data_IF_672559725187
#
_entry.id   IF_672559725187
#
_cell.length_a   1.000
_cell.length_b   1.000
_cell.length_c   1.000
_cell.angle_alpha   90.00
_cell.angle_beta   90.00
_cell.angle_gamma   90.00
#
_symmetry.space_group_name_H-M   'P 1'
#
loop_
_entity.id
_entity.type
_entity.pdbx_description
1 polymer ?
#
# COMPACT_ATOMS: atom_id res chain seq x y z
N UNK A 1 11.46 14.46 -17.51
CA UNK A 1 10.51 15.54 -16.87
C UNK A 1 8.92 14.80 -16.25
N UNK A 2 9.26 14.02 -15.10
CA UNK A 2 8.15 13.56 -14.67
C UNK A 2 7.20 14.96 -13.74
N UNK A 3 6.10 15.35 -15.09
CA UNK A 3 4.95 15.84 -14.23
C UNK A 3 4.33 15.91 -13.09
N UNK A 4 4.41 16.43 -11.83
CA UNK A 4 4.20 15.93 -10.76
C UNK A 4 2.43 15.78 -10.46
N UNK A 5 1.72 14.95 -10.61
CA UNK A 5 0.47 14.53 -10.43
C UNK A 5 0.13 15.56 -8.84
N UNK A 6 -0.83 16.26 -9.12
CA UNK A 6 -1.78 16.60 -7.82
C UNK A 6 -2.23 15.65 -6.85
N UNK A 7 -1.84 15.89 -5.94
CA UNK A 7 -2.96 14.71 -4.81
C UNK A 7 -4.35 15.33 -4.82
N UNK A 8 -4.70 16.15 -5.32
CA UNK A 8 -6.36 15.65 -5.36
C UNK A 8 -6.65 14.99 -6.45
N UNK A 9 -6.00 15.36 -7.48
CA UNK A 9 -6.09 14.33 -8.80
C UNK A 9 -5.94 12.75 -8.79
N UNK A 10 -4.93 12.46 -8.14
CA UNK A 10 -4.56 11.22 -7.66
C UNK A 10 -5.77 10.61 -6.73
N UNK A 11 -6.32 11.38 -5.96
CA UNK A 11 -7.59 11.05 -5.07
C UNK A 11 -8.65 10.83 -6.18
N UNK A 12 -9.15 11.40 -6.97
CA UNK A 12 -10.07 11.27 -7.90
C UNK A 12 -10.02 10.50 -8.82
N UNK A 13 -8.65 9.99 -9.02
CA UNK A 13 -8.62 8.61 -10.14
C UNK A 13 -8.39 7.08 -9.45
N UNK A 14 -8.01 7.32 -8.03
CA UNK A 14 -8.38 6.32 -7.54
C UNK A 14 -9.92 6.00 -6.79
N UNK A 15 -10.36 7.20 -6.65
CA UNK A 15 -12.04 7.01 -5.84
C UNK A 15 -12.94 6.23 -7.54
N UNK A 16 -12.48 7.33 -8.85
CA UNK A 16 -13.39 7.01 -9.82
C UNK A 16 -13.07 5.01 -10.29
N UNK A 17 -11.54 4.59 -9.99
CA UNK A 17 -11.36 3.28 -10.30
C UNK A 17 -12.22 2.23 -9.29
N UNK A 18 -12.21 2.63 -7.74
CA UNK A 18 -12.33 2.06 -6.90
C UNK A 18 -14.49 2.18 -6.26
N UNK A 19 -14.80 3.43 -6.63
CA UNK A 19 -16.36 3.10 -6.71
C UNK A 19 -16.97 3.18 -7.77
N UNK A 20 -16.31 4.12 -8.61
CA UNK A 20 -17.08 3.91 -10.17
C UNK A 20 -16.48 2.26 -11.17
N UNK A 21 -15.82 1.82 -10.80
CA UNK A 21 -14.88 0.48 -11.41
C UNK A 21 -14.70 1.21 -12.89
N UNK A 22 -14.05 2.33 -13.76
CA UNK A 22 -13.74 3.12 -14.42
C UNK A 22 -12.34 2.07 -14.96
N UNK A 23 -12.15 1.82 -16.01
CA UNK A 23 -10.95 1.42 -16.71
C UNK A 23 -10.06 2.66 -16.70
N UNK A 24 -9.00 1.85 -16.73
CA UNK A 24 -7.25 2.93 -16.88
C UNK A 24 -7.24 3.82 -17.67
N UNK A 25 -8.01 3.29 -19.17
CA UNK A 25 -7.93 4.10 -20.27
C UNK A 25 -9.44 5.12 -20.53
N UNK A 26 -10.33 5.14 -19.81
CA UNK A 26 -11.28 6.26 -19.74
C UNK A 26 -10.57 6.89 -18.82
N UNK A 27 -9.98 6.53 -17.41
CA UNK A 27 -9.54 7.16 -16.32
C UNK A 27 -8.17 8.26 -16.92
N UNK A 28 -7.44 7.68 -17.96
CA UNK A 28 -6.31 8.21 -18.54
C UNK A 28 -6.63 9.48 -19.90
N UNK A 29 -7.91 9.16 -20.67
CA UNK A 29 -8.35 10.01 -21.35
C UNK A 29 -9.08 11.65 -20.53
N UNK A 30 -9.68 10.69 -19.52
CA UNK A 30 -9.92 12.11 -18.29
C UNK A 30 -9.16 13.26 -17.60
N UNK A 31 -8.17 12.91 -17.74
CA UNK A 31 -7.08 13.28 -16.56
C UNK A 31 -5.72 14.01 -17.96
N UNK A 32 -5.84 13.42 -18.93
CA UNK A 32 -4.86 13.86 -20.18
C UNK A 32 -3.56 12.90 -19.56
N UNK A 33 -3.25 11.79 -19.15
CA UNK A 33 -2.33 10.49 -18.69
C UNK A 33 -2.34 9.31 -19.71
N UNK A 34 -1.54 8.90 -19.42
CA UNK A 34 -1.53 7.47 -20.44
C UNK A 34 -1.97 6.18 -19.49
N UNK A 35 -3.06 5.54 -19.90
CA UNK A 35 -3.35 4.42 -18.95
C UNK A 35 -2.43 3.89 -17.93
N UNK A 36 -1.22 3.34 -18.78
CA UNK A 36 0.32 3.14 -17.86
C UNK A 36 0.56 3.95 -16.40
N UNK A 37 0.11 5.24 -16.72
CA UNK A 37 0.52 6.21 -15.97
C UNK A 37 -0.60 6.23 -14.82
N UNK A 38 -1.74 5.96 -15.35
CA UNK A 38 -2.91 5.46 -14.37
C UNK A 38 -2.65 4.65 -13.28
N UNK A 39 -2.62 3.17 -14.27
CA UNK A 39 -1.95 1.97 -12.85
C UNK A 39 -0.75 2.50 -12.49
N UNK A 40 0.04 3.38 -12.19
CA UNK A 40 1.30 3.11 -11.68
C UNK A 40 0.66 4.41 -10.29
N UNK A 41 -0.39 5.35 -10.42
CA UNK A 41 -0.14 5.80 -9.60
C UNK A 41 -1.37 5.25 -8.37
N UNK A 42 -2.43 4.17 -9.37
CA UNK A 42 -3.21 3.44 -8.68
C UNK A 42 -2.94 2.69 -7.64
N UNK A 43 -1.21 1.49 -8.39
CA UNK A 43 -0.47 0.66 -7.52
C UNK A 43 -0.07 1.58 -6.13
N UNK A 44 0.82 2.67 -6.49
CA UNK A 44 1.76 3.28 -5.74
C UNK A 44 0.72 3.95 -4.20
N UNK A 45 -0.68 4.02 -4.67
CA UNK A 45 -1.68 4.68 -3.25
C UNK A 45 -2.23 3.16 -2.63
N UNK A 46 -2.09 2.54 -3.77
CA UNK A 46 -3.12 0.96 -2.80
C UNK A 46 -1.67 0.86 -1.93
N UNK A 47 -0.32 0.82 -2.28
CA UNK A 47 0.87 0.13 -0.98
C UNK A 47 1.06 1.19 -0.47
N UNK A 48 0.81 2.17 -0.58
CA UNK A 48 0.64 3.61 0.77
C UNK A 48 -0.81 3.63 1.85
N UNK A 49 -1.89 3.10 1.09
CA UNK A 49 -3.09 2.51 1.71
C UNK A 49 -2.51 1.41 2.42
N UNK A 50 -2.76 0.49 2.03
CA UNK A 50 -2.12 -1.06 3.03
C UNK A 50 -1.00 -0.41 4.09
N UNK A 51 0.20 0.22 3.97
CA UNK A 51 1.00 0.44 5.34
C UNK A 51 0.39 1.14 5.87
N UNK A 52 -0.63 2.20 5.61
CA UNK A 52 -1.04 2.97 6.66
C UNK A 52 -2.32 2.05 7.43
N UNK A 53 -3.04 1.17 6.54
CA UNK A 53 -3.81 0.27 7.71
C UNK A 53 -3.24 -1.16 8.11
N UNK A 54 -2.08 -1.19 7.61
CA UNK A 54 -1.11 -2.44 9.25
C UNK A 54 -0.98 -1.38 10.28
N UNK A 55 -1.78 -1.14 11.46
CA UNK A 55 -2.24 -0.66 12.51
C UNK A 55 -1.24 -1.32 13.08
N UNK A 56 0.04 -0.95 13.85
CA UNK A 56 0.93 -1.88 14.46
C UNK A 56 0.93 -1.82 16.00
N UNK A 57 -0.42 -2.15 16.51
CA UNK A 57 -1.23 -2.68 17.29
C UNK A 57 -0.95 -4.42 18.02
N UNK A 58 -0.14 -4.86 17.15
CA UNK A 58 0.04 -6.03 17.79
C UNK A 58 2.02 -6.90 17.32
N UNK A 59 2.42 -6.01 17.29
CA UNK A 59 4.33 -6.03 17.13
C UNK A 59 4.71 -5.92 18.19
N UNK A 60 4.16 -6.39 19.22
CA UNK A 60 4.66 -6.53 20.40
C UNK A 60 4.35 -8.45 21.32
N UNK A 61 4.63 -9.07 20.16
CA UNK A 61 4.69 -10.42 21.07
C UNK A 61 6.04 -10.14 21.09
N UNK A 62 6.97 -10.11 22.31
CA UNK A 62 7.87 -10.33 23.08
C UNK A 62 8.45 -12.01 22.75
N UNK A 63 9.72 -12.10 22.20
CA UNK A 63 10.60 -13.47 22.29
C UNK A 63 11.90 -12.90 22.96
N UNK A 64 11.19 -13.04 23.94
CA UNK A 64 12.13 -12.60 25.09
C UNK A 64 12.20 -14.13 26.47
N UNK A 65 11.99 -14.81 25.48
CA UNK A 65 12.70 -16.33 25.76
C UNK A 65 13.20 -17.18 25.20
N UNK A 66 14.97 -16.73 25.24
CA UNK A 66 15.56 -17.81 24.82
C UNK A 66 16.87 -16.86 25.65
N UNK A 67 16.70 -16.94 27.39
CA UNK A 67 18.16 -17.43 27.80
C UNK A 67 17.08 -18.35 28.93
N UNK A 68 18.29 -18.89 29.28
CA UNK A 68 18.05 -19.88 30.36
C UNK A 68 17.16 -21.04 30.49
N UNK A 69 17.63 -22.31 29.96
CA UNK A 69 17.91 -23.58 31.06
C UNK A 69 18.15 -24.89 30.27
N UNK A 70 19.50 -24.89 29.95
CA UNK A 70 19.93 -26.89 29.81
C UNK A 70 20.73 -26.60 31.13
N UNK A 71 19.97 -27.32 32.33
CA UNK A 71 19.89 -27.75 33.62
C UNK A 71 20.09 -29.37 33.60
N UNK A 72 21.00 -29.94 33.57
CA UNK A 72 20.77 -31.50 33.64
C UNK A 72 20.07 -32.21 34.02
N UNK A 73 20.68 -33.72 33.24
CA UNK A 73 19.60 -35.22 33.54
C UNK A 73 21.00 -35.94 32.86
N UNK A 74 21.90 -36.11 33.05
CA UNK A 74 22.04 -38.27 34.13
C UNK A 74 21.54 -39.13 33.24
N UNK A 75 22.15 -39.89 32.58
CA UNK A 75 22.33 -41.45 32.90
C UNK A 75 22.97 -41.71 31.76
#
# INVERSE_FOLDING_TARGET
MIRRIDKGTVKRIVNLRQVQGLSFQIIGERFGISATRAVQIFKRQQKKQQASNVKPENLHVTNTKAFTSRKLQTS
#
